data_IF_112880342822
#
_entry.id   IF_112880342822
#
_cell.length_a   1.000
_cell.length_b   1.000
_cell.length_c   1.000
_cell.angle_alpha   90.00
_cell.angle_beta   90.00
_cell.angle_gamma   90.00
#
_symmetry.space_group_name_H-M   'P 1'
#
loop_
_entity.id
_entity.type
_entity.pdbx_description
1 polymer ?
#
# COMPACT_ATOMS: atom_id res chain seq x y z
N UNK A 1 -16.46 22.12 -26.42
CA UNK A 1 -16.05 22.37 -25.31
C UNK A 1 -14.57 23.32 -25.42
N UNK A 2 -13.77 24.31 -25.91
CA UNK A 2 -12.46 24.37 -25.72
C UNK A 2 -12.12 25.18 -25.02
N UNK A 3 -11.52 24.78 -23.86
CA UNK A 3 -11.21 26.02 -22.34
C UNK A 3 -9.61 25.32 -21.85
N UNK A 4 -9.12 25.75 -21.70
CA UNK A 4 -7.36 25.25 -21.23
C UNK A 4 -6.82 23.68 -22.49
N UNK A 5 -6.12 24.39 -23.53
CA UNK A 5 -4.90 23.56 -23.72
C UNK A 5 -4.33 23.36 -22.34
N UNK A 6 -3.95 22.81 -21.41
CA UNK A 6 -2.99 22.81 -20.55
C UNK A 6 -1.60 22.04 -21.21
N UNK A 7 -1.04 23.33 -21.51
CA UNK A 7 0.45 22.62 -22.07
C UNK A 7 1.27 22.22 -20.91
N UNK A 8 0.78 21.75 -20.35
CA UNK A 8 1.59 20.72 -19.14
C UNK A 8 1.17 19.27 -19.11
N UNK A 9 2.19 18.73 -19.91
CA UNK A 9 2.52 17.33 -19.91
C UNK A 9 2.91 16.69 -18.34
N UNK A 10 2.07 15.51 -17.88
CA UNK A 10 1.89 14.63 -16.58
C UNK A 10 2.88 13.03 -17.30
N UNK A 11 3.65 13.28 -16.76
CA UNK A 11 4.15 11.42 -17.13
C UNK A 11 3.79 10.67 -15.72
N UNK A 12 3.16 10.00 -15.41
CA UNK A 12 2.82 8.75 -14.48
C UNK A 12 3.68 7.65 -14.49
N UNK A 13 4.04 7.51 -13.36
CA UNK A 13 4.84 6.05 -12.99
C UNK A 13 4.22 5.43 -12.29
N UNK A 14 4.10 4.46 -12.68
CA UNK A 14 3.62 2.86 -12.11
C UNK A 14 2.23 3.33 -12.01
N UNK A 15 1.69 3.58 -13.24
CA UNK A 15 0.32 4.01 -13.22
C UNK A 15 -1.19 3.39 -13.37
N UNK A 16 -0.18 1.69 -12.47
CA UNK A 16 -1.52 0.87 -12.56
C UNK A 16 -2.33 0.16 -13.49
N UNK A 17 -3.66 0.34 -13.39
CA UNK A 17 -4.58 0.50 -14.78
C UNK A 17 -5.08 2.19 -15.05
N UNK A 18 -3.57 2.95 -14.98
CA UNK A 18 -4.00 4.24 -15.27
C UNK A 18 -5.64 4.77 -14.83
N UNK A 19 -5.90 4.73 -13.88
CA UNK A 19 -7.32 5.57 -13.29
C UNK A 19 -7.26 6.58 -12.67
N UNK A 20 -5.81 7.05 -12.29
CA UNK A 20 -5.43 8.84 -12.64
C UNK A 20 -5.30 9.81 -13.80
N UNK A 21 -4.32 9.17 -14.08
CA UNK A 21 -4.07 9.50 -15.77
C UNK A 21 -5.27 9.34 -16.64
N UNK A 22 -6.59 8.82 -16.91
CA UNK A 22 -7.37 8.82 -17.60
C UNK A 22 -8.51 10.19 -16.87
N UNK A 23 -8.50 10.43 -15.61
CA UNK A 23 -9.04 11.24 -15.06
C UNK A 23 -8.66 12.37 -15.43
N UNK A 24 -7.46 13.27 -15.37
CA UNK A 24 -6.16 13.88 -15.72
C UNK A 24 -6.47 14.45 -16.94
N UNK A 25 -6.69 13.25 -17.94
CA UNK A 25 -6.75 13.70 -19.26
C UNK A 25 -8.10 13.75 -19.71
N UNK A 26 -9.14 13.44 -19.23
CA UNK A 26 -10.55 13.38 -19.12
C UNK A 26 -11.33 14.46 -19.15
N UNK A 27 -10.77 14.40 -17.72
CA UNK A 27 -11.90 15.65 -17.10
C UNK A 27 -10.99 16.83 -16.96
N UNK A 28 -9.89 17.13 -17.17
CA UNK A 28 -8.83 18.24 -16.92
C UNK A 28 -7.89 18.87 -17.62
N UNK A 29 -7.54 17.98 -18.92
CA UNK A 29 -7.51 18.06 -20.34
C UNK A 29 -5.72 18.14 -20.59
N UNK A 30 -5.15 17.49 -19.26
CA UNK A 30 -3.91 17.31 -19.37
C UNK A 30 -3.66 16.28 -20.46
N UNK A 31 -1.88 16.55 -20.39
CA UNK A 31 -1.60 15.45 -21.51
C UNK A 31 -0.94 14.93 -20.69
N UNK A 32 -1.90 13.08 -20.29
CA UNK A 32 -0.71 12.24 -19.29
C UNK A 32 -0.33 10.60 -20.03
N UNK A 33 0.91 10.63 -19.47
CA UNK A 33 1.67 9.91 -20.04
C UNK A 33 2.05 8.83 -19.00
N UNK A 34 1.61 7.53 -19.10
CA UNK A 34 1.41 6.30 -18.20
C UNK A 34 2.25 5.35 -18.70
N UNK A 35 3.29 5.08 -17.57
CA UNK A 35 4.69 4.19 -17.38
C UNK A 35 4.14 3.06 -16.80
N UNK A 36 3.96 2.11 -17.06
CA UNK A 36 4.09 0.81 -15.96
C UNK A 36 4.79 -0.53 -16.23
N UNK A 37 5.41 -1.11 -15.43
CA UNK A 37 5.81 -2.44 -15.58
C UNK A 37 5.25 -3.60 -15.85
N UNK A 38 3.77 -3.79 -14.96
CA UNK A 38 3.09 -4.65 -14.83
C UNK A 38 2.34 -4.97 -16.09
N UNK A 39 2.47 -6.28 -16.88
CA UNK A 39 1.45 -5.81 -18.36
C UNK A 39 -0.08 -6.56 -18.28
N UNK A 40 0.09 -7.00 -16.47
CA UNK A 40 -1.57 -6.94 -16.45
C UNK A 40 -2.04 -5.77 -16.50
N UNK A 41 -1.59 -4.97 -15.75
CA UNK A 41 -2.00 -3.65 -15.69
C UNK A 41 -2.14 -2.81 -16.78
N UNK A 42 -0.71 -2.71 -17.59
CA UNK A 42 -1.13 -1.97 -19.03
C UNK A 42 -1.97 -2.81 -19.45
N UNK A 43 -2.41 -3.90 -19.80
CA UNK A 43 -3.79 -4.86 -19.88
C UNK A 43 -4.82 -4.51 -19.58
N UNK A 44 -5.21 -4.33 -18.35
CA UNK A 44 -5.90 -3.82 -17.81
C UNK A 44 -6.55 -1.76 -18.01
N UNK A 45 -5.09 -1.32 -18.45
CA UNK A 45 -5.57 0.00 -18.46
C UNK A 45 -6.33 0.14 -19.72
N UNK A 46 -5.57 -0.37 -21.11
CA UNK A 46 -6.01 -0.56 -22.28
C UNK A 46 -7.55 -0.93 -21.81
N UNK A 47 -8.09 -1.96 -21.63
CA UNK A 47 -9.02 -2.60 -21.66
C UNK A 47 -10.10 -1.26 -21.38
N UNK A 48 -9.79 -0.93 -19.80
CA UNK A 48 -10.72 0.68 -18.99
C UNK A 48 -10.64 1.82 -19.90
N UNK A 49 -9.89 2.03 -20.78
CA UNK A 49 -9.44 3.14 -21.79
C UNK A 49 -10.18 2.60 -22.67
N UNK A 50 -9.98 1.90 -23.41
CA UNK A 50 -11.96 1.63 -24.71
C UNK A 50 -13.01 1.62 -23.77
N UNK A 51 -13.02 0.52 -22.73
CA UNK A 51 -14.94 1.00 -21.83
C UNK A 51 -15.16 2.25 -21.40
N UNK A 52 -13.61 3.38 -21.00
CA UNK A 52 -14.33 4.55 -20.75
C UNK A 52 -14.44 5.47 -21.78
N UNK A 53 -14.11 5.14 -23.41
CA UNK A 53 -13.74 6.04 -24.39
C UNK A 53 -15.62 5.88 -24.64
N UNK A 54 -15.72 4.44 -24.95
CA UNK A 54 -17.15 3.98 -25.37
C UNK A 54 -18.26 4.44 -24.80
N UNK A 55 -18.22 4.89 -23.40
CA UNK A 55 -18.92 5.37 -22.40
C UNK A 55 -18.74 6.86 -22.60
N UNK A 56 -18.05 7.46 -22.75
CA UNK A 56 -17.64 9.24 -22.95
C UNK A 56 -18.64 9.25 -24.17
N UNK A 57 -18.39 8.46 -25.56
CA UNK A 57 -19.71 8.79 -26.60
C UNK A 57 -20.94 8.96 -26.48
N UNK A 58 -21.18 8.47 -25.09
CA UNK A 58 -23.12 8.04 -24.34
C UNK A 58 -23.01 9.23 -23.35
N UNK A 59 -22.16 10.06 -23.11
CA UNK A 59 -22.19 11.05 -21.93
C UNK A 59 -21.54 12.23 -21.46
N UNK A 60 -22.15 13.25 -21.07
CA UNK A 60 -21.68 13.95 -20.61
C UNK A 60 -21.05 14.27 -19.35
N UNK A 61 -19.65 14.76 -18.86
CA UNK A 61 -19.30 14.89 -17.63
C UNK A 61 -19.89 15.39 -15.99
N UNK A 62 -20.16 15.10 -15.18
CA UNK A 62 -20.13 15.28 -13.73
C UNK A 62 -19.68 14.48 -13.12
N UNK A 63 -18.49 14.66 -12.24
CA UNK A 63 -17.56 14.28 -11.24
C UNK A 63 -17.13 13.06 -11.20
N UNK A 64 -15.70 12.97 -11.50
CA UNK A 64 -14.66 12.10 -11.26
C UNK A 64 -13.54 11.84 -10.23
N UNK A 65 -13.15 11.63 -9.25
CA UNK A 65 -11.75 12.03 -8.84
C UNK A 65 -11.31 10.49 -8.39
N UNK A 66 -9.73 10.24 -8.65
CA UNK A 66 -8.99 9.84 -7.76
C UNK A 66 -7.44 9.84 -8.16
N UNK A 67 -6.36 9.56 -7.26
CA UNK A 67 -5.21 9.85 -7.12
C UNK A 67 -3.84 8.80 -7.23
N UNK A 68 -2.78 9.22 -7.69
CA UNK A 68 -1.97 8.46 -8.24
C UNK A 68 -0.70 7.44 -7.02
N UNK A 69 -0.58 6.21 -7.56
CA UNK A 69 0.23 5.39 -6.64
C UNK A 69 1.51 4.92 -6.83
N UNK A 70 2.63 5.41 -6.24
CA UNK A 70 4.15 4.30 -6.85
C UNK A 70 4.57 3.71 -5.94
N UNK A 71 4.84 2.30 -5.89
CA UNK A 71 5.20 1.44 -4.82
C UNK A 71 6.61 0.93 -5.32
N UNK A 72 6.99 0.92 -3.92
CA UNK A 72 8.17 0.10 -3.71
C UNK A 72 9.44 1.27 -3.87
N UNK A 73 10.25 0.58 -4.73
CA UNK A 73 11.83 1.71 -5.00
C UNK A 73 11.58 2.66 -5.66
N UNK A 74 9.99 2.33 -7.07
CA UNK A 74 9.89 3.35 -7.72
C UNK A 74 9.23 4.94 -7.28
N UNK A 75 9.24 4.78 -5.90
CA UNK A 75 8.87 6.09 -5.63
C UNK A 75 10.72 6.80 -4.81
N UNK A 76 11.58 6.04 -4.84
CA UNK A 76 12.52 6.23 -4.67
C UNK A 76 13.50 7.16 -6.04
N UNK A 77 13.47 6.22 -6.91
CA UNK A 77 13.87 6.54 -8.26
C UNK A 77 13.11 7.86 -9.05
N UNK A 78 11.80 7.64 -8.57
CA UNK A 78 10.96 9.30 -9.32
C UNK A 78 11.72 10.40 -8.41
N UNK A 79 11.63 10.17 -6.78
CA UNK A 79 12.56 11.34 -6.72
C UNK A 79 13.90 11.79 -6.90
N UNK A 80 14.94 11.14 -7.20
CA UNK A 80 16.42 10.63 -7.75
C UNK A 80 15.75 11.18 -9.20
N UNK A 81 15.29 10.89 -10.11
CA UNK A 81 14.63 11.59 -11.24
C UNK A 81 14.79 12.83 -11.72
N UNK A 82 13.75 13.27 -10.47
CA UNK A 82 12.90 14.75 -10.25
C UNK A 82 14.20 15.24 -9.85
N UNK A 83 14.86 14.86 -8.70
CA UNK A 83 16.02 15.65 -8.18
C UNK A 83 16.72 16.25 -9.71
N UNK A 84 17.39 15.35 -10.35
CA UNK A 84 18.61 15.38 -11.42
C UNK A 84 18.05 15.83 -13.05
N UNK A 85 16.69 15.79 -13.19
CA UNK A 85 16.40 16.21 -14.66
C UNK A 85 15.44 17.45 -14.48
N UNK A 86 16.06 18.69 -14.91
CA UNK A 86 16.09 19.86 -15.32
C UNK A 86 15.18 20.38 -15.88
N UNK A 87 14.55 19.45 -16.41
CA UNK A 87 13.35 19.59 -17.16
C UNK A 87 11.74 19.10 -16.75
N UNK A 88 11.88 19.07 -14.92
CA UNK A 88 10.49 18.54 -14.30
C UNK A 88 10.54 19.43 -13.62
N UNK A 89 9.53 20.54 -13.57
CA UNK A 89 9.37 21.55 -12.56
C UNK A 89 8.28 21.44 -11.37
N UNK A 90 7.59 20.25 -11.08
CA UNK A 90 6.55 19.76 -10.20
C UNK A 90 6.34 18.31 -10.51
N UNK A 91 6.77 17.81 -8.92
CA UNK A 91 6.49 16.81 -8.99
C UNK A 91 5.27 16.66 -7.70
N UNK A 92 4.39 15.55 -7.95
CA UNK A 92 3.27 14.96 -7.15
C UNK A 92 3.27 13.68 -7.12
N UNK A 93 3.53 12.82 -5.88
CA UNK A 93 3.66 11.80 -5.49
C UNK A 93 2.90 11.25 -4.37
N UNK A 94 2.36 10.08 -4.45
CA UNK A 94 1.39 9.56 -3.31
C UNK A 94 2.65 8.25 -3.41
N UNK A 95 2.88 7.61 -2.34
CA UNK A 95 3.49 6.48 -2.04
C UNK A 95 2.31 5.32 -1.45
N UNK A 96 2.32 4.29 -2.31
CA UNK A 96 1.43 2.92 -2.06
C UNK A 96 2.08 2.18 -1.34
N UNK A 97 3.69 1.77 -1.31
CA UNK A 97 3.44 0.65 -0.87
C UNK A 97 5.26 0.80 -0.53
N UNK A 98 5.35 0.29 0.68
CA UNK A 98 7.01 0.64 1.31
C UNK A 98 7.91 -0.84 1.66
N UNK A 99 6.76 -1.74 0.95
CA UNK A 99 7.24 -3.28 1.71
C UNK A 99 8.28 -4.11 0.59
N UNK A 100 8.42 -4.11 -0.50
CA UNK A 100 9.53 -4.45 -1.60
C UNK A 100 11.16 -4.69 -1.04
N UNK A 101 11.38 -5.95 -0.76
CA UNK A 101 12.96 -6.43 -0.26
C UNK A 101 13.95 -5.35 -0.68
N UNK A 102 13.49 -4.14 -1.99
CA UNK A 102 14.18 -3.14 -2.37
C UNK A 102 13.35 -2.40 -2.31
N UNK A 103 13.01 -1.70 -1.21
CA UNK A 103 12.75 -0.32 -1.39
C UNK A 103 14.33 0.31 -1.68
N UNK A 104 14.08 1.49 -2.46
CA UNK A 104 15.91 2.01 -2.87
C UNK A 104 16.31 2.43 -1.50
N UNK A 105 17.37 3.04 -1.74
CA UNK A 105 18.25 3.79 -0.35
C UNK A 105 17.38 4.26 0.64
N UNK A 106 17.01 3.53 1.73
CA UNK A 106 16.65 4.19 3.03
C UNK A 106 17.12 3.98 4.35
N UNK A 107 17.87 5.63 4.74
CA UNK A 107 17.42 6.77 4.45
C UNK A 107 18.00 7.11 3.33
N UNK A 108 16.61 8.14 2.18
CA UNK A 108 17.29 8.88 1.25
C UNK A 108 17.90 9.98 1.60
N UNK A 109 17.59 10.86 3.20
CA UNK A 109 18.35 12.20 3.46
C UNK A 109 19.67 11.77 3.94
N UNK A 110 20.58 12.92 3.80
CA UNK A 110 21.49 13.30 4.21
C UNK A 110 21.33 13.36 6.07
N UNK A 111 20.27 13.85 6.05
CA UNK A 111 19.76 14.45 7.72
C UNK A 111 20.03 13.07 8.25
N UNK A 112 19.26 12.10 7.55
CA UNK A 112 19.18 10.49 8.42
C UNK A 112 20.52 9.83 8.03
N UNK A 113 21.14 9.26 6.91
CA UNK A 113 21.82 9.15 6.55
C UNK A 113 23.19 9.53 7.75
N UNK A 114 23.64 11.16 8.40
CA UNK A 114 24.60 11.11 9.07
C UNK A 114 24.39 10.37 10.05
N UNK A 115 23.15 10.30 10.69
CA UNK A 115 23.31 9.78 11.98
C UNK A 115 23.92 8.24 12.04
N UNK A 116 25.21 8.24 12.79
CA UNK A 116 26.22 7.15 13.03
C UNK A 116 25.27 6.03 13.53
N UNK A 117 24.71 5.70 14.40
CA UNK A 117 24.12 5.24 15.41
C UNK A 117 22.97 3.83 14.37
N UNK A 118 22.56 4.12 13.03
CA UNK A 118 21.42 3.17 12.57
C UNK A 118 20.39 2.82 13.37
N UNK A 119 20.06 3.96 14.25
CA UNK A 119 18.81 3.81 15.34
C UNK A 119 17.71 3.84 14.59
N UNK A 120 17.48 4.74 13.20
CA UNK A 120 16.38 4.73 12.55
C UNK A 120 16.14 3.96 11.22
N UNK A 121 16.90 2.89 11.39
CA UNK A 121 16.50 1.82 10.24
C UNK A 121 14.80 1.23 10.53
N UNK A 122 14.19 1.37 9.33
CA UNK A 122 13.06 0.66 9.42
C UNK A 122 12.82 -0.69 9.33
N UNK A 123 12.43 -1.79 10.10
CA UNK A 123 12.54 -2.68 9.78
C UNK A 123 11.42 -3.32 8.19
N UNK A 124 11.46 -4.30 8.16
CA UNK A 124 10.85 -4.83 7.08
C UNK A 124 9.13 -4.76 7.57
N UNK A 125 8.88 -5.35 8.70
CA UNK A 125 7.57 -5.09 9.09
C UNK A 125 7.00 -4.11 9.39
N UNK A 126 8.07 -2.79 9.93
CA UNK A 126 7.52 -1.77 10.32
C UNK A 126 7.13 -1.03 9.23
N UNK A 127 7.95 -1.42 7.57
CA UNK A 127 7.49 -1.00 5.95
C UNK A 127 6.33 -1.42 5.75
N UNK A 128 5.95 -2.72 6.13
CA UNK A 128 4.89 -3.41 6.42
C UNK A 128 3.47 -2.92 6.75
N UNK A 129 3.53 -2.34 8.26
CA UNK A 129 2.96 -1.84 8.53
C UNK A 129 2.67 -0.40 8.08
N UNK A 130 2.92 0.18 7.83
CA UNK A 130 3.39 1.58 6.65
C UNK A 130 1.85 1.39 5.67
N UNK A 131 1.83 0.56 5.55
CA UNK A 131 0.99 0.03 3.93
C UNK A 131 -0.83 -0.34 4.83
N UNK A 132 -1.00 -0.09 5.83
CA UNK A 132 -1.84 -0.69 6.56
C UNK A 132 -3.03 0.83 6.62
N UNK A 133 -4.20 0.49 6.22
CA UNK A 133 -5.40 1.71 6.76
C UNK A 133 -5.96 1.26 8.14
N UNK A 134 -6.48 2.54 8.41
CA UNK A 134 -7.42 2.36 10.49
C UNK A 134 -8.31 2.35 9.99
N UNK A 135 -8.47 2.98 9.35
CA UNK A 135 -10.21 3.51 8.91
C UNK A 135 -10.86 2.28 8.48
N UNK A 136 -10.97 1.05 7.38
CA UNK A 136 -12.01 0.18 7.35
C UNK A 136 -11.86 -1.12 8.39
N UNK A 137 -10.54 -0.94 9.26
CA UNK A 137 -10.85 -1.90 10.49
C UNK A 137 -11.78 -0.93 11.63
N UNK A 138 -11.99 0.25 11.92
CA UNK A 138 -12.43 0.83 12.54
C UNK A 138 -13.67 0.56 12.13
N UNK A 139 -14.38 1.28 10.91
CA UNK A 139 -15.99 0.61 10.13
C UNK A 139 -16.27 -1.23 11.09
N UNK A 140 -15.04 -1.75 10.80
CA UNK A 140 -15.52 -3.13 11.45
C UNK A 140 -16.26 -3.40 13.06
N UNK A 141 -15.07 -2.70 14.01
CA UNK A 141 -15.45 -2.42 15.12
C UNK A 141 -16.57 -1.75 15.63
N UNK A 142 -16.62 -0.39 15.16
CA UNK A 142 -18.08 -0.20 15.17
C UNK A 142 -19.15 -0.76 14.62
N UNK A 143 -19.25 -1.24 13.43
CA UNK A 143 -20.40 -2.26 13.15
C UNK A 143 -20.45 -3.25 13.91
N UNK A 144 -19.81 -3.58 15.50
CA UNK A 144 -19.73 -4.73 16.17
C UNK A 144 -19.71 -6.17 15.47
N UNK A 145 -18.69 -6.01 14.72
CA UNK A 145 -18.07 -6.98 13.39
C UNK A 145 -17.00 -8.20 14.16
N UNK A 146 -16.61 -8.02 15.64
CA UNK A 146 -15.78 -8.66 16.48
C UNK A 146 -15.65 -10.00 15.43
N UNK A 147 -16.39 -10.74 15.27
CA UNK A 147 -16.16 -12.48 14.95
C UNK A 147 -15.38 -12.03 13.26
N UNK A 148 -15.51 -11.23 13.07
CA UNK A 148 -14.48 -10.51 11.55
C UNK A 148 -12.97 -11.03 12.15
N UNK A 149 -13.09 -10.34 13.46
CA UNK A 149 -11.37 -9.95 14.22
C UNK A 149 -10.56 -11.54 14.28
N UNK A 150 -11.64 -12.83 14.48
CA UNK A 150 -11.43 -13.98 14.38
C UNK A 150 -10.05 -14.01 13.41
N UNK A 151 -10.57 -13.80 12.28
CA UNK A 151 -9.02 -13.74 11.00
C UNK A 151 -7.63 -13.65 11.82
N UNK A 152 -7.35 -12.66 12.58
CA UNK A 152 -6.41 -12.21 13.45
C UNK A 152 -5.99 -13.04 13.86
N UNK A 153 -6.52 -14.21 15.50
CA UNK A 153 -6.41 -15.11 15.81
C UNK A 153 -6.16 -15.94 15.19
N UNK A 154 -6.57 -16.43 14.02
CA UNK A 154 -6.40 -17.48 13.11
C UNK A 154 -5.56 -17.48 12.66
N UNK A 155 -5.04 -16.48 12.60
CA UNK A 155 -3.52 -16.62 11.45
C UNK A 155 -2.56 -16.45 12.00
N UNK A 156 -3.10 -15.83 13.25
CA UNK A 156 -1.15 -16.23 14.23
C UNK A 156 -1.07 -17.62 14.44
N UNK A 157 -2.51 -18.21 14.81
CA UNK A 157 -2.33 -19.51 15.11
C UNK A 157 -1.78 -20.29 13.94
N UNK A 158 -1.96 -19.93 12.71
CA UNK A 158 -1.45 -20.92 11.70
C UNK A 158 0.19 -20.73 11.44
N UNK A 159 0.23 -19.08 11.31
CA UNK A 159 1.74 -19.18 12.03
C UNK A 159 2.74 -19.82 12.71
N UNK A 160 2.53 -20.27 14.20
CA UNK A 160 2.70 -21.28 14.43
C UNK A 160 2.78 -22.38 14.26
N UNK A 161 1.95 -23.38 13.45
CA UNK A 161 1.97 -24.25 12.83
C UNK A 161 2.78 -24.52 11.72
N UNK A 162 3.06 -23.51 10.68
CA UNK A 162 4.10 -23.21 9.75
C UNK A 162 5.10 -23.41 10.44
N UNK A 163 5.68 -22.24 11.38
CA UNK A 163 6.76 -22.26 12.16
C UNK A 163 7.36 -23.66 12.31
N UNK A 164 6.52 -24.62 13.09
CA UNK A 164 6.80 -25.63 13.38
C UNK A 164 7.11 -26.44 12.55
N UNK A 165 5.94 -26.65 11.34
CA UNK A 165 6.11 -28.29 10.49
C UNK A 165 6.39 -27.48 9.08
N UNK A 166 6.61 -26.21 8.83
CA UNK A 166 7.22 -25.48 7.74
C UNK A 166 7.98 -24.27 7.18
N UNK A 167 8.99 -24.44 8.50
CA UNK A 167 9.49 -23.03 8.48
C UNK A 167 10.29 -22.72 7.37
N UNK A 168 10.59 -23.36 6.11
CA UNK A 168 10.67 -22.66 4.79
C UNK A 168 9.62 -22.09 4.07
N UNK A 169 8.24 -22.21 4.89
CA UNK A 169 7.38 -21.56 3.62
C UNK A 169 6.81 -20.40 4.99
N UNK A 170 7.18 -19.74 6.12
CA UNK A 170 7.12 -18.72 6.54
C UNK A 170 6.45 -17.63 5.92
N UNK A 171 7.78 -17.50 4.61
CA UNK A 171 7.18 -16.22 3.96
C UNK A 171 6.28 -16.14 2.63
N UNK A 172 5.71 -17.07 2.56
CA UNK A 172 5.14 -17.61 1.34
C UNK A 172 3.82 -17.03 1.65
N UNK A 173 3.13 -15.90 0.71
CA UNK A 173 2.07 -15.37 0.52
C UNK A 173 0.91 -16.52 0.76
N UNK A 174 -0.20 -16.02 1.88
CA UNK A 174 -1.13 -17.28 2.39
C UNK A 174 -2.55 -16.48 0.75
N UNK A 175 -3.06 -17.15 0.62
CA UNK A 175 -4.83 -16.68 0.55
C UNK A 175 -5.80 -16.09 1.63
N UNK A 176 -6.25 -14.68 0.71
CA UNK A 176 -7.12 -13.87 1.61
C UNK A 176 -8.54 -15.37 1.97
N UNK A 177 -8.53 -15.38 3.61
CA UNK A 177 -10.10 -16.19 3.06
C UNK A 177 -11.44 -15.08 3.87
N UNK A 178 -12.51 -15.30 3.45
CA UNK A 178 -13.54 -14.53 3.43
C UNK A 178 -15.04 -15.26 4.42
N UNK A 179 -15.46 -14.75 4.81
CA UNK A 179 -16.75 -15.60 5.55
C UNK A 179 -16.08 -16.24 6.74
N UNK A 180 -15.40 -15.58 7.56
CA UNK A 180 -14.70 -15.57 8.62
C UNK A 180 -16.03 -16.34 10.15
N UNK A 181 -17.14 -15.37 9.99
CA UNK A 181 -17.74 -15.93 10.76
C UNK A 181 -18.55 -17.48 10.58
N UNK A 182 -18.54 -17.73 9.38
CA UNK A 182 -18.83 -19.04 9.33
C UNK A 182 -17.79 -20.15 9.00
N UNK A 183 -16.83 -20.28 9.69
CA UNK A 183 -15.94 -21.31 9.56
C UNK A 183 -15.49 -20.83 10.42
N UNK A 184 -14.67 -22.72 10.98
CA UNK A 184 -13.68 -22.94 11.97
C UNK A 184 -12.14 -22.54 11.67
N UNK A 185 -11.52 -22.98 12.99
CA UNK A 185 -10.33 -22.81 12.51
C UNK A 185 -9.68 -23.70 11.40
N UNK A 186 -10.03 -24.95 11.25
CA UNK A 186 -9.31 -26.05 10.06
C UNK A 186 -9.85 -25.90 8.69
N UNK A 187 -10.87 -25.32 8.80
CA UNK A 187 -11.23 -24.86 7.78
C UNK A 187 -11.02 -23.57 6.86
N UNK A 188 -10.81 -22.70 7.89
CA UNK A 188 -9.72 -21.47 7.97
C UNK A 188 -8.15 -21.91 6.96
N UNK A 189 -7.90 -23.31 8.29
CA UNK A 189 -6.31 -23.53 7.42
C UNK A 189 -5.79 -23.74 6.67
N UNK A 190 -7.41 -25.14 5.52
CA UNK A 190 -7.21 -25.46 4.35
C UNK A 190 -7.56 -24.39 3.63
N UNK A 191 -8.40 -23.56 3.40
CA UNK A 191 -8.32 -22.41 2.81
C UNK A 191 -6.80 -21.45 2.48
N UNK A 192 -6.58 -21.34 3.46
CA UNK A 192 -5.31 -20.55 3.66
C UNK A 192 -4.42 -20.79 2.99
N UNK A 193 -4.11 -21.82 2.84
CA UNK A 193 -2.94 -23.02 2.49
C UNK A 193 -3.03 -23.75 1.21
N UNK A 194 -4.05 -23.45 0.34
CA UNK A 194 -4.57 -24.43 -0.81
C UNK A 194 -3.82 -23.95 -1.78
N UNK A 195 -2.39 -22.66 -2.11
CA UNK A 195 -2.25 -22.74 -2.87
C UNK A 195 -0.43 -22.68 -2.28
N UNK A 196 -0.60 -23.83 -1.15
CA UNK A 196 0.98 -24.12 -0.79
C UNK A 196 1.15 -25.49 -0.67
N UNK A 197 1.59 -25.84 -2.39
CA UNK A 197 1.70 -27.46 -2.39
C UNK A 197 2.69 -27.60 -1.31
N UNK A 198 2.66 -29.12 -0.67
CA UNK A 198 3.80 -29.80 0.26
C UNK A 198 3.52 -29.11 1.98
N UNK A 199 2.22 -28.73 2.03
CA UNK A 199 2.18 -28.26 3.71
C UNK A 199 1.40 -28.94 4.00
N UNK A 200 1.95 -30.23 5.22
CA UNK A 200 1.42 -31.15 5.49
C UNK A 200 1.46 -31.05 6.99
N UNK A 201 0.20 -31.07 7.92
CA UNK A 201 -0.12 -30.30 9.09
C UNK A 201 -0.77 -31.18 9.20
N UNK A 202 -0.25 -32.34 11.01
CA UNK A 202 -1.26 -33.42 11.28
C UNK A 202 -2.37 -33.05 12.45
N UNK A 203 -3.43 -33.97 12.19
CA UNK A 203 -4.56 -33.28 12.74
C UNK A 203 -4.59 -33.01 14.88
N UNK A 204 -3.39 -33.70 15.41
CA UNK A 204 -3.06 -33.65 16.50
C UNK A 204 -2.40 -32.09 16.60
N UNK A 205 -1.82 -31.20 16.01
CA UNK A 205 -1.24 -29.78 16.02
C UNK A 205 -2.73 -29.48 16.06
N UNK A 206 -3.68 -29.15 15.54
CA UNK A 206 -4.81 -28.83 15.54
C UNK A 206 -5.15 -28.45 16.88
N UNK A 207 -5.03 -29.59 17.44
CA UNK A 207 -5.59 -29.65 19.57
C UNK A 207 -4.39 -29.07 20.20
N UNK A 208 -3.08 -28.74 19.97
CA UNK A 208 -1.62 -28.60 20.82
C UNK A 208 -2.36 -27.72 22.01
N UNK A 209 -1.85 -27.34 23.66
CA UNK A 209 -2.26 -26.27 23.74
C UNK A 209 -1.87 -25.09 23.86
N UNK A 210 -0.85 -24.70 22.50
CA UNK A 210 -0.33 -23.57 22.49
C UNK A 210 -1.75 -22.99 21.16
N UNK A 211 -2.08 -23.83 20.52
CA UNK A 211 -3.40 -23.12 19.17
C UNK A 211 -4.14 -22.96 19.86
N UNK A 212 -5.01 -24.03 20.75
CA UNK A 212 -6.22 -23.80 21.91
C UNK A 212 -6.13 -22.70 22.91
N UNK A 213 -4.85 -22.39 23.11
CA UNK A 213 -4.54 -20.73 23.79
C UNK A 213 -4.92 -19.84 23.28
N UNK A 214 -4.55 -19.96 21.61
CA UNK A 214 -4.89 -18.34 20.66
C UNK A 214 -6.08 -18.38 20.70
N UNK A 215 -6.91 -19.50 20.23
CA UNK A 215 -8.07 -19.24 19.56
C UNK A 215 -9.31 -19.43 20.74
N UNK A 216 -8.61 -19.72 21.81
CA UNK A 216 -9.93 -19.44 23.05
C UNK A 216 -9.50 -18.64 24.03
N UNK A 217 -8.44 -18.22 23.92
CA UNK A 217 -8.12 -17.26 25.25
C UNK A 217 -7.22 -15.54 24.87
N UNK A 218 -6.35 -15.86 23.71
CA UNK A 218 -5.74 -15.25 23.21
C UNK A 218 -6.49 -14.52 21.92
N UNK A 219 -7.20 -14.17 21.60
CA UNK A 219 -7.77 -14.08 20.16
C UNK A 219 -8.49 -12.50 20.51
N UNK A 220 -8.68 -12.17 21.84
CA UNK A 220 -8.43 -11.20 21.78
C UNK A 220 -7.17 -9.98 22.14
N UNK A 221 -6.25 -10.41 22.69
CA UNK A 221 -5.10 -9.95 22.39
C UNK A 221 -4.83 -9.70 21.00
N UNK A 222 -4.89 -10.65 20.52
CA UNK A 222 -4.13 -10.29 18.73
C UNK A 222 -5.16 -9.13 18.25
N UNK A 223 -6.17 -9.25 18.79
CA UNK A 223 -6.54 -8.20 18.23
C UNK A 223 -6.42 -6.66 18.42
N UNK A 224 -6.45 -6.45 19.93
CA UNK A 224 -5.75 -5.58 20.52
C UNK A 224 -4.42 -5.10 19.98
N UNK A 225 -3.48 -6.05 19.69
CA UNK A 225 -2.17 -5.77 19.44
C UNK A 225 -2.07 -5.54 17.99
N UNK A 226 -2.86 -5.83 17.08
CA UNK A 226 -3.75 -5.77 15.89
C UNK A 226 -3.96 -4.08 15.52
N UNK A 227 -5.21 -3.75 16.87
CA UNK A 227 -5.57 -2.60 16.81
C UNK A 227 -4.07 -1.27 17.08
N UNK A 228 -3.32 -1.77 18.00
CA UNK A 228 -2.17 -1.44 18.64
C UNK A 228 -1.19 -1.01 17.14
N UNK A 229 -1.02 -1.73 16.10
CA UNK A 229 -0.01 -1.96 15.67
C UNK A 229 -0.77 -0.46 14.00
N UNK A 230 -2.15 -0.45 13.91
CA UNK A 230 -2.59 0.22 13.24
C UNK A 230 -2.37 1.62 13.48
N UNK A 231 -2.54 1.98 15.25
CA UNK A 231 -2.61 3.45 15.79
C UNK A 231 -0.52 3.76 14.97
N UNK A 232 0.14 2.84 14.57
CA UNK A 232 1.27 3.46 14.81
C UNK A 232 1.82 3.43 13.09
N UNK A 233 0.81 2.42 12.32
CA UNK A 233 1.07 2.54 11.10
C UNK A 233 1.19 4.12 10.21
N UNK A 234 0.43 5.08 10.47
CA UNK A 234 0.35 6.59 9.92
C UNK A 234 1.83 7.07 10.56
N UNK A 235 2.12 7.09 11.57
CA UNK A 235 3.34 7.43 11.89
C UNK A 235 4.58 7.02 11.18
N UNK A 236 4.70 5.23 11.12
CA UNK A 236 5.85 5.19 10.11
C UNK A 236 5.61 5.59 8.67
N UNK A 237 3.70 5.80 7.79
CA UNK A 237 4.19 5.80 6.84
C UNK A 237 4.70 7.36 7.00
N UNK A 238 4.12 8.74 7.74
CA UNK A 238 5.07 9.49 8.08
C UNK A 238 6.53 9.89 8.03
N UNK A 239 6.91 9.22 8.81
CA UNK A 239 8.51 9.17 8.79
C UNK A 239 8.86 8.53 7.54
N UNK A 240 8.82 8.07 6.73
CA UNK A 240 9.06 7.88 5.51
C UNK A 240 8.81 9.00 4.56
N UNK A 241 7.71 9.13 4.66
CA UNK A 241 7.38 10.70 3.36
C UNK A 241 8.43 12.11 4.00
N UNK A 242 8.82 12.16 5.50
CA UNK A 242 9.49 13.06 6.01
C UNK A 242 11.11 12.75 5.18
N UNK A 243 11.41 11.65 5.40
CA UNK A 243 12.35 11.62 5.11
C UNK A 243 12.77 11.75 3.24
N UNK A 244 11.86 11.74 2.57
CA UNK A 244 11.60 12.15 1.12
C UNK A 244 11.78 13.40 0.89
N UNK A 245 10.73 14.22 1.74
CA UNK A 245 10.98 15.88 1.82
C UNK A 245 11.96 15.86 1.99
N UNK A 246 12.47 15.69 2.90
CA UNK A 246 14.03 16.03 3.62
C UNK A 246 15.17 16.19 2.16
N UNK A 247 15.17 14.59 1.93
CA UNK A 247 15.93 14.32 0.32
C UNK A 247 15.48 15.52 -0.33
N UNK A 248 14.34 15.89 -0.74
CA UNK A 248 14.33 16.86 -1.71
C UNK A 248 14.89 17.99 -1.66
N UNK A 249 14.46 18.82 -0.11
CA UNK A 249 14.79 19.90 0.33
C UNK A 249 16.34 20.49 0.26
N UNK A 250 17.01 18.78 0.55
CA UNK A 250 18.75 19.09 0.34
C UNK A 250 18.82 19.26 -1.06
N UNK A 251 18.44 19.11 -2.04
CA UNK A 251 18.71 19.58 -3.50
C UNK A 251 18.63 20.57 -4.14
N UNK A 252 19.67 21.57 -4.53
CA UNK A 252 19.66 22.91 -4.84
C UNK A 252 18.95 23.22 -6.14
N UNK A 253 18.53 22.32 -6.76
CA UNK A 253 17.31 22.51 -7.55
C UNK A 253 15.91 22.81 -7.51
N UNK A 254 15.80 22.53 -6.12
CA UNK A 254 14.35 22.41 -5.34
C UNK A 254 14.03 23.53 -4.69
N UNK A 255 13.00 24.04 -4.96
CA UNK A 255 12.53 25.23 -4.33
C UNK A 255 11.74 25.39 -2.99
N UNK A 256 10.89 24.21 -3.06
CA UNK A 256 9.60 23.68 -2.24
C UNK A 256 9.58 22.00 -2.13
N UNK A 257 9.44 21.54 -1.09
CA UNK A 257 8.63 20.43 -1.10
C UNK A 257 7.98 20.29 0.28
N UNK A 258 6.66 19.22 -0.15
CA UNK A 258 5.87 19.34 1.32
C UNK A 258 4.81 17.94 1.21
N UNK A 259 4.19 18.09 1.98
CA UNK A 259 3.72 17.04 2.47
C UNK A 259 2.36 17.03 2.72
N UNK A 260 1.10 16.96 1.57
CA UNK A 260 -0.30 17.30 2.23
C UNK A 260 -1.13 16.07 1.82
N UNK A 261 -2.28 16.28 2.97
CA UNK A 261 -3.16 15.30 2.99
C UNK A 261 -4.36 15.81 1.90
N UNK A 262 -4.18 14.77 0.78
CA UNK A 262 -5.33 15.36 -0.38
C UNK A 262 -6.69 14.48 -0.66
N UNK A 263 -6.25 13.50 0.61
CA UNK A 263 -7.47 13.05 -0.28
C UNK A 263 -8.47 12.19 1.34
N UNK A 264 -9.34 11.79 1.27
CA UNK A 264 -10.51 11.60 2.53
C UNK A 264 -9.97 10.03 2.79
N UNK A 265 -9.19 9.63 3.93
CA UNK A 265 -8.77 8.57 3.72
C UNK A 265 -9.95 7.23 4.30
N UNK A 266 -10.86 7.42 3.97
CA UNK A 266 -12.33 6.51 4.05
C UNK A 266 -12.09 6.18 2.46
N UNK A 267 -11.97 6.84 1.71
CA UNK A 267 -12.17 7.24 -0.26
C UNK A 267 -11.03 6.20 -0.52
N UNK A 268 -9.74 7.23 -0.01
CA UNK A 268 -8.46 6.60 -0.33
C UNK A 268 -7.29 6.25 0.79
N UNK A 269 -7.47 5.48 1.72
CA UNK A 269 -6.29 5.21 2.85
C UNK A 269 -4.93 5.75 2.30
N UNK A 270 -4.50 6.28 1.20
CA UNK A 270 -3.33 6.97 0.89
C UNK A 270 -3.65 8.19 0.43
N UNK A 271 -3.75 9.07 1.68
CA UNK A 271 -4.40 10.11 1.60
C UNK A 271 -3.28 11.05 1.26
N UNK A 272 -1.52 10.98 2.13
CA UNK A 272 -0.73 12.00 1.99
C UNK A 272 -0.16 12.16 0.66
N UNK A 273 -0.07 13.10 -0.22
CA UNK A 273 1.14 13.79 -1.75
C UNK A 273 2.33 14.65 -0.92
N UNK A 274 2.91 14.06 -1.22
CA UNK A 274 4.56 14.74 -1.72
C UNK A 274 4.61 15.22 -2.63
N UNK A 275 4.56 16.58 -2.61
CA UNK A 275 4.32 17.85 -3.92
C UNK A 275 5.97 18.53 -4.10
N UNK A 276 6.26 18.49 -4.71
CA UNK A 276 7.85 19.83 -5.06
C UNK A 276 7.85 20.44 -6.13
N UNK A 277 8.26 21.41 -6.16
CA UNK A 277 8.77 22.51 -7.44
C UNK A 277 10.08 22.88 -7.33
N UNK A 278 10.56 23.25 -8.47
CA UNK A 278 11.97 23.95 -9.12
C UNK A 278 11.66 25.18 -9.56
#
# INVERSE_FOLDING_TARGET
MQKYRNELEIIDFGSGKCHLSRILSLCYGYKAHCIEADDNNINGAIVQDYKTMKALMKFRPKDLSDGLHACGSLSNWILEEFARNSNSNCLILACCCYMRKELGPFPMSDCLKRKKDNKFLLTLEARELACHAVEKFLDKIIGNDLDSLRIHGYRAALELLIEKYAPQKRHVPMRTVTNISKIDFIDYVRRAIERMDDIILPNEAFQSDSIQKILNTKINRVAIFYSLRLLIAPIVEFFILMDYERFLCEQSSIRTAQIMPVFDPLISPRNLLLIAYK
#
